data_IF_398815902448
#
_entry.id   IF_398815902448
#
_cell.length_a   1.000
_cell.length_b   1.000
_cell.length_c   1.000
_cell.angle_alpha   90.00
_cell.angle_beta   90.00
_cell.angle_gamma   90.00
#
_symmetry.space_group_name_H-M   'P 1'
#
loop_
_entity.id
_entity.type
_entity.pdbx_description
1 polymer ?
#
# COMPACT_ATOMS: atom_id res chain seq x y z
N UNK A 1 -14.75 -38.53 2.60
CA UNK A 1 -14.51 -37.80 1.22
C UNK A 1 -14.72 -36.10 1.93
N UNK A 2 -15.46 -35.65 2.40
CA UNK A 2 -14.82 -34.01 3.07
C UNK A 2 -13.99 -33.80 3.61
N UNK A 3 -13.44 -34.75 4.21
CA UNK A 3 -11.86 -33.52 4.88
C UNK A 3 -10.98 -33.05 3.80
N UNK A 4 -10.70 -33.93 2.59
CA UNK A 4 -9.77 -34.06 1.68
C UNK A 4 -10.47 -32.68 0.74
N UNK A 5 -11.53 -32.77 0.55
CA UNK A 5 -12.71 -31.13 0.36
C UNK A 5 -11.97 -29.73 0.65
N UNK A 6 -11.92 -29.72 2.52
CA UNK A 6 -11.83 -29.04 3.11
C UNK A 6 -10.14 -28.52 3.30
N UNK A 7 -9.97 -28.91 3.19
CA UNK A 7 -7.82 -29.41 3.32
C UNK A 7 -7.84 -28.51 2.13
N UNK A 8 -7.80 -29.26 0.86
CA UNK A 8 -7.50 -28.09 -0.33
C UNK A 8 -8.20 -27.53 -0.51
N UNK A 9 -9.16 -26.62 -0.06
CA UNK A 9 -9.74 -25.29 -0.09
C UNK A 9 -8.95 -24.44 1.04
N UNK A 10 -8.95 -24.87 2.15
CA UNK A 10 -7.83 -24.53 2.41
C UNK A 10 -6.92 -24.10 2.48
N UNK A 11 -5.75 -24.71 1.94
CA UNK A 11 -4.66 -24.43 1.16
C UNK A 11 -4.47 -23.39 -0.08
N UNK A 12 -5.75 -23.78 -0.88
CA UNK A 12 -5.85 -22.76 -1.83
C UNK A 12 -6.21 -21.23 -1.00
N UNK A 13 -7.01 -21.08 -0.06
CA UNK A 13 -7.41 -20.12 0.53
C UNK A 13 -6.38 -19.63 1.31
N UNK A 14 -5.59 -20.02 1.99
CA UNK A 14 -3.91 -19.25 2.58
C UNK A 14 -3.18 -19.34 1.42
N UNK A 15 -3.06 -19.69 0.07
CA UNK A 15 -2.29 -19.57 -0.87
C UNK A 15 -2.78 -17.75 -1.35
N UNK A 16 -4.39 -17.66 -1.40
CA UNK A 16 -4.64 -16.19 -2.04
C UNK A 16 -4.72 -15.65 -0.70
N UNK A 17 -4.81 -15.59 0.35
CA UNK A 17 -4.72 -14.76 1.43
C UNK A 17 -2.92 -14.31 0.90
N UNK A 18 -1.83 -14.83 1.18
CA UNK A 18 -0.33 -14.38 1.36
C UNK A 18 -0.58 -14.11 -0.28
N UNK A 19 -1.10 -14.27 -1.54
CA UNK A 19 -1.13 -12.93 -2.77
C UNK A 19 -1.20 -11.53 -2.13
N UNK A 20 -2.63 -11.58 -2.12
CA UNK A 20 -3.09 -10.75 -1.29
C UNK A 20 -2.72 -10.22 -0.36
N UNK A 21 -2.31 -10.28 0.54
CA UNK A 21 -0.84 -9.66 1.52
C UNK A 21 0.10 -9.20 1.02
N UNK A 22 0.62 -9.72 -0.01
CA UNK A 22 1.82 -9.24 -0.66
C UNK A 22 1.67 -8.04 -1.70
N UNK A 23 0.53 -8.49 -2.21
CA UNK A 23 -0.04 -7.15 -3.04
C UNK A 23 0.35 -5.96 -2.29
N UNK A 24 -0.96 -5.70 -1.47
CA UNK A 24 -0.87 -4.97 -0.62
C UNK A 24 0.22 -4.97 0.19
N UNK A 25 0.94 -4.89 0.45
CA UNK A 25 2.95 -4.77 0.98
C UNK A 25 3.21 -4.16 -0.11
N UNK A 26 2.92 -4.59 -1.26
CA UNK A 26 3.75 -3.60 -2.41
C UNK A 26 2.93 -2.38 -2.68
N UNK A 27 1.67 -1.61 -2.87
CA UNK A 27 0.71 -0.68 -2.53
C UNK A 27 1.22 0.29 -1.69
N UNK A 28 1.17 -0.20 -0.21
CA UNK A 28 1.44 0.33 1.13
C UNK A 28 2.98 1.19 0.79
N UNK A 29 4.38 0.31 0.18
CA UNK A 29 5.49 0.76 0.01
C UNK A 29 5.63 2.06 -1.24
N UNK A 30 4.65 1.40 -2.34
CA UNK A 30 4.37 2.56 -3.43
C UNK A 30 3.82 3.84 -3.18
N UNK A 31 3.05 4.19 -2.09
CA UNK A 31 2.25 4.79 -1.35
C UNK A 31 3.15 5.30 -0.39
N UNK A 32 3.96 4.80 0.11
CA UNK A 32 4.68 5.71 1.14
C UNK A 32 6.02 6.13 0.41
N UNK A 33 6.42 5.38 -0.92
CA UNK A 33 6.88 6.52 -2.08
C UNK A 33 6.79 7.96 -2.49
N UNK A 34 5.24 7.67 -2.61
CA UNK A 34 4.34 8.85 -3.40
C UNK A 34 4.43 9.96 -2.45
N UNK A 35 4.14 9.37 -1.07
CA UNK A 35 4.08 10.33 -0.22
C UNK A 35 5.34 11.31 0.24
N UNK A 36 6.49 10.37 0.26
CA UNK A 36 7.65 11.08 0.07
C UNK A 36 8.05 11.73 -1.06
N UNK A 37 7.91 11.50 -1.99
CA UNK A 37 7.64 12.47 -3.20
C UNK A 37 6.97 13.59 -3.26
N UNK A 38 5.99 13.81 -2.89
CA UNK A 38 4.75 14.53 -2.86
C UNK A 38 5.60 15.94 -1.74
N UNK A 39 5.96 15.22 -0.68
CA UNK A 39 6.32 16.04 0.21
C UNK A 39 7.92 17.16 -0.08
N UNK A 40 8.67 16.31 -0.94
CA UNK A 40 9.85 16.79 -1.31
C UNK A 40 9.56 17.76 -2.62
N UNK A 41 8.22 17.16 -3.30
CA UNK A 41 8.28 18.14 -4.17
C UNK A 41 7.17 19.59 -3.48
N UNK A 42 6.47 19.44 -2.51
CA UNK A 42 6.11 20.79 -1.75
C UNK A 42 7.02 21.95 -0.94
N UNK A 43 7.77 21.11 -0.42
CA UNK A 43 9.02 21.96 -0.02
C UNK A 43 9.93 22.44 -1.21
N UNK A 44 9.95 21.88 -1.98
CA UNK A 44 10.74 22.27 -3.20
C UNK A 44 9.88 23.71 -3.77
N UNK A 45 8.75 23.86 -3.77
CA UNK A 45 7.84 24.62 -4.18
C UNK A 45 7.81 25.78 -3.49
N UNK A 46 7.87 25.69 -1.95
CA UNK A 46 8.05 26.52 -0.91
C UNK A 46 9.68 27.65 -1.08
N UNK A 47 10.44 26.56 -1.28
CA UNK A 47 11.86 26.94 -1.21
C UNK A 47 12.03 27.91 -2.52
N UNK A 48 11.05 27.52 -3.32
CA UNK A 48 11.41 28.86 -5.11
C UNK A 48 10.72 29.80 -4.58
N UNK A 49 9.32 29.62 -3.83
CA UNK A 49 8.26 31.03 -3.38
C UNK A 49 9.14 31.87 -2.33
N UNK A 50 10.04 31.55 -1.33
CA UNK A 50 10.68 32.25 -0.31
C UNK A 50 12.20 32.87 -1.18
N UNK A 51 12.77 32.24 -2.18
CA UNK A 51 13.62 33.02 -3.33
C UNK A 51 13.03 34.01 -3.94
N UNK A 52 11.62 34.13 -4.80
CA UNK A 52 11.11 34.84 -5.33
C UNK A 52 10.49 35.77 -5.11
N UNK A 53 9.92 35.69 -3.44
CA UNK A 53 9.97 36.60 -2.48
C UNK A 53 10.48 37.58 -1.82
N UNK A 54 12.53 37.11 -2.33
CA UNK A 54 13.81 37.63 -1.52
C UNK A 54 13.57 37.45 -0.14
N UNK A 55 12.84 36.68 0.63
CA UNK A 55 13.55 36.11 1.60
C UNK A 55 14.04 35.05 2.01
N UNK A 56 15.18 34.42 0.75
CA UNK A 56 16.29 33.65 0.68
C UNK A 56 17.38 33.95 -0.30
N UNK A 57 18.34 33.72 0.07
CA UNK A 57 19.40 34.28 -0.70
C UNK A 57 19.79 33.09 -1.52
N UNK A 58 20.46 33.67 -2.69
CA UNK A 58 21.25 32.51 -3.31
C UNK A 58 21.67 31.18 -2.81
N UNK A 59 22.44 31.45 -2.25
CA UNK A 59 23.34 30.35 -1.89
C UNK A 59 22.95 29.79 -0.34
N UNK A 60 21.40 30.10 -0.06
CA UNK A 60 20.61 29.72 0.78
C UNK A 60 19.61 28.42 0.03
N UNK A 61 19.41 29.06 -1.28
CA UNK A 61 18.90 28.14 -2.04
C UNK A 61 19.28 26.91 -2.47
N UNK A 62 20.44 27.12 -2.72
CA UNK A 62 21.64 26.03 -3.42
C UNK A 62 21.35 24.97 -2.43
N UNK A 63 21.73 25.54 -1.34
CA UNK A 63 21.73 24.71 0.20
C UNK A 63 20.43 23.82 0.61
N UNK A 64 19.50 24.71 0.44
CA UNK A 64 17.98 24.03 0.81
C UNK A 64 17.78 23.19 -0.39
N UNK A 65 17.67 23.28 -1.83
CA UNK A 65 17.51 22.23 -2.55
C UNK A 65 18.36 20.82 -2.42
N UNK A 66 19.60 21.39 -2.14
CA UNK A 66 20.82 20.29 -2.03
C UNK A 66 20.53 19.18 -0.89
N UNK A 67 20.03 19.11 0.45
CA UNK A 67 19.43 19.08 1.06
C UNK A 67 18.02 18.40 0.98
N UNK A 68 16.82 18.98 0.25
CA UNK A 68 15.61 18.75 -0.04
C UNK A 68 15.34 17.25 -0.97
N UNK A 69 16.55 17.13 -1.93
CA UNK A 69 16.64 16.19 -2.57
C UNK A 69 17.66 15.91 -3.36
N UNK A 70 18.49 14.86 -2.34
CA UNK A 70 19.97 14.03 -3.28
C UNK A 70 19.35 12.93 -4.40
N UNK A 71 19.22 13.94 -5.46
CA UNK A 71 19.71 13.10 -6.71
C UNK A 71 18.52 13.62 -7.45
N UNK A 72 17.45 14.77 -7.29
CA UNK A 72 16.43 15.14 -8.37
C UNK A 72 17.05 16.55 -8.73
N UNK A 73 16.95 16.47 -10.59
CA UNK A 73 17.64 17.14 -11.62
C UNK A 73 16.64 18.09 -11.63
N UNK A 74 17.83 19.50 -11.38
CA UNK A 74 16.58 21.06 -11.23
C UNK A 74 15.50 21.29 -12.53
N UNK A 75 16.28 20.77 -13.60
CA UNK A 75 15.83 21.18 -14.74
C UNK A 75 14.39 20.21 -15.63
N UNK A 76 13.77 19.40 -14.66
CA UNK A 76 12.62 18.81 -14.86
C UNK A 76 11.45 19.54 -14.75
N UNK A 77 11.45 21.07 -14.27
CA UNK A 77 10.30 21.79 -13.60
C UNK A 77 9.36 22.38 -14.67
N UNK A 78 8.77 21.32 -15.60
CA UNK A 78 7.44 21.56 -16.48
C UNK A 78 6.66 21.68 -15.60
N UNK A 79 5.86 22.45 -14.71
CA UNK A 79 4.97 22.73 -13.94
C UNK A 79 4.78 21.45 -12.45
N UNK A 80 5.72 21.90 -11.26
CA UNK A 80 5.13 21.50 -9.77
C UNK A 80 3.53 21.01 -9.55
N UNK A 81 2.90 21.63 -9.96
CA UNK A 81 1.25 22.09 -9.62
C UNK A 81 0.48 20.54 -10.15
N UNK A 82 1.12 20.34 -11.42
CA UNK A 82 0.84 19.67 -12.28
C UNK A 82 1.08 18.03 -12.40
N UNK A 83 2.72 17.50 -11.74
CA UNK A 83 2.99 16.83 -10.87
C UNK A 83 2.49 16.03 -9.61
N UNK A 84 2.25 17.37 -8.92
CA UNK A 84 1.50 17.10 -7.35
C UNK A 84 0.18 16.12 -7.72
N UNK A 85 -0.60 17.04 -8.50
CA UNK A 85 -1.40 16.64 -9.08
C UNK A 85 -1.72 15.11 -9.73
N UNK A 86 -0.94 14.42 -10.13
CA UNK A 86 -0.62 13.40 -10.11
C UNK A 86 -0.74 12.70 -9.61
N UNK A 87 0.35 13.00 -8.90
CA UNK A 87 0.60 11.84 -7.43
C UNK A 87 -0.74 12.03 -6.65
N UNK A 88 -1.07 12.77 -6.58
CA UNK A 88 -2.39 12.90 -5.77
C UNK A 88 -3.52 12.24 -6.25
N UNK A 89 -3.47 12.35 -7.51
CA UNK A 89 -4.13 10.96 -8.10
C UNK A 89 -4.00 9.28 -7.92
N UNK A 90 -2.70 9.59 -8.14
CA UNK A 90 -2.37 7.89 -8.38
C UNK A 90 -2.43 7.66 -6.59
N UNK A 91 -1.75 8.31 -5.33
CA UNK A 91 -2.50 8.06 -4.08
C UNK A 91 -3.91 7.79 -3.87
N UNK A 92 -4.76 8.39 -4.48
CA UNK A 92 -6.28 7.77 -4.43
C UNK A 92 -6.28 6.65 -4.82
N UNK A 93 -6.07 6.70 -5.75
CA UNK A 93 -6.38 5.17 -6.78
C UNK A 93 -5.44 3.93 -6.11
N UNK A 94 -4.23 3.64 -5.52
CA UNK A 94 -3.98 3.48 -4.84
C UNK A 94 -4.82 2.91 -3.37
N UNK A 95 -5.31 4.01 -2.85
CA UNK A 95 -5.85 4.06 -1.78
C UNK A 95 -7.08 3.06 -1.62
N UNK A 96 -7.64 3.29 -2.94
CA UNK A 96 -8.96 2.24 -3.44
C UNK A 96 -9.37 0.80 -3.60
N UNK A 97 -7.73 0.60 -4.29
CA UNK A 97 -6.98 -0.49 -4.58
C UNK A 97 -6.56 -1.08 -2.98
N UNK A 98 -5.64 -0.69 -2.42
CA UNK A 98 -5.70 -1.26 -0.92
C UNK A 98 -6.80 -1.62 0.01
N UNK A 99 -7.78 -0.57 -0.44
CA UNK A 99 -9.55 -0.68 0.32
C UNK A 99 -10.21 -2.39 -0.29
N UNK A 100 -10.02 -2.19 -1.40
CA UNK A 100 -10.67 -3.44 -1.92
C UNK A 100 -9.89 -4.79 -1.45
N UNK A 101 -8.97 -4.47 -2.03
CA UNK A 101 -7.67 -5.88 -1.81
C UNK A 101 -8.15 -6.19 -0.23
N UNK A 102 -7.94 -4.98 1.03
CA UNK A 102 -8.06 -5.42 2.45
C UNK A 102 -9.56 -6.02 2.32
N UNK A 103 -10.72 -5.49 1.81
CA UNK A 103 -12.23 -6.20 1.57
C UNK A 103 -11.91 -7.51 1.27
N UNK A 104 -11.26 -8.15 0.39
CA UNK A 104 -10.64 -9.10 -0.16
C UNK A 104 -10.39 -9.98 0.91
N UNK A 105 -9.37 -9.62 1.48
CA UNK A 105 -8.52 -10.00 2.27
C UNK A 105 -9.36 -10.50 3.34
N UNK A 106 -10.25 -9.92 3.87
CA UNK A 106 -11.28 -10.24 5.21
C UNK A 106 -12.11 -10.98 4.40
N UNK A 107 -12.90 -10.92 3.79
CA UNK A 107 -13.45 -12.31 2.97
C UNK A 107 -13.30 -13.30 3.29
N UNK A 108 -11.64 -13.60 2.43
CA UNK A 108 -11.21 -14.98 2.34
C UNK A 108 -10.87 -15.73 3.62
N UNK A 109 -10.34 -14.22 4.70
CA UNK A 109 -9.47 -14.88 6.15
C UNK A 109 -10.92 -15.67 6.99
N UNK A 110 -12.12 -14.93 6.58
CA UNK A 110 -13.56 -15.13 7.06
C UNK A 110 -14.22 -16.65 6.18
N UNK A 111 -13.99 -16.92 5.18
CA UNK A 111 -13.80 -18.22 4.35
C UNK A 111 -13.09 -19.06 5.19
N UNK A 112 -11.69 -18.85 5.20
CA UNK A 112 -11.19 -19.59 5.91
C UNK A 112 -11.01 -20.05 7.04
N UNK A 113 -11.71 -19.29 8.73
CA UNK A 113 -12.26 -19.22 9.94
C UNK A 113 -13.43 -20.31 9.59
N UNK A 114 -14.58 -19.84 8.56
CA UNK A 114 -15.64 -20.87 8.68
C UNK A 114 -15.46 -22.07 8.02
N UNK A 115 -13.94 -22.67 7.25
CA UNK A 115 -14.06 -23.92 6.93
C UNK A 115 -13.48 -24.61 7.82
N UNK A 116 -12.43 -24.09 8.62
CA UNK A 116 -11.72 -24.61 10.07
C UNK A 116 -12.54 -25.20 10.55
N UNK A 117 -13.44 -24.40 11.37
CA UNK A 117 -14.71 -24.43 12.30
C UNK A 117 -15.61 -25.93 12.11
N UNK A 118 -15.96 -25.76 10.28
CA UNK A 118 -16.81 -26.91 10.08
C UNK A 118 -15.92 -28.42 9.40
N UNK A 119 -14.54 -28.00 9.55
CA UNK A 119 -13.97 -28.84 9.50
C UNK A 119 -13.71 -29.88 10.88
N UNK A 120 -13.31 -28.76 12.09
CA UNK A 120 -13.45 -29.44 13.43
C UNK A 120 -14.54 -29.91 13.79
N UNK A 121 -15.95 -29.40 13.27
CA UNK A 121 -16.88 -30.15 14.17
C UNK A 121 -17.22 -31.47 13.11
N UNK A 122 -17.13 -31.70 11.78
CA UNK A 122 -17.05 -32.95 10.66
C UNK A 122 -16.64 -34.19 11.94
N UNK A 123 -14.88 -33.65 12.00
CA UNK A 123 -14.28 -34.56 12.99
C UNK A 123 -15.13 -34.33 14.05
N UNK A 124 -15.33 -34.06 14.77
CA UNK A 124 -16.24 -34.33 15.93
C UNK A 124 -17.32 -34.93 16.16
N UNK A 125 -18.07 -34.82 14.90
CA UNK A 125 -19.19 -36.08 14.74
C UNK A 125 -18.79 -37.20 14.03
N UNK A 126 -17.78 -37.27 13.15
CA UNK A 126 -17.10 -38.73 12.43
C UNK A 126 -16.66 -39.77 13.72
N UNK A 127 -15.76 -39.12 14.78
CA UNK A 127 -15.00 -39.77 15.36
C UNK A 127 -15.73 -40.43 16.49
N UNK A 128 -15.51 -41.82 16.81
CA UNK A 128 -16.58 -43.16 17.18
C UNK A 128 -16.40 -42.08 18.64
N UNK A 129 -18.04 -42.08 19.34
CA UNK A 129 -17.91 -41.99 20.61
C UNK A 129 -17.53 -43.62 20.94
N UNK A 130 -16.20 -43.50 21.51
CA UNK A 130 -16.03 -44.70 22.37
C UNK A 130 -16.98 -45.26 23.74
N UNK A 131 -17.93 -45.12 24.34
CA UNK A 131 -18.45 -45.36 25.58
C UNK A 131 -18.80 -46.79 26.30
#
# INVERSE_FOLDING_TARGET
MGYAMFSSREIMLVSQINDLQYRLTELTMKQQDLSQMSSAYTTQAQTYYNFTTGQMDQDALDEAINNASPGTNVNSLQDPNATLQQISNAEKQIEMESKRLQTQLQAKQTELEAISQGKEQGIKNATPKYA
#
